data_IF_524954410758
#
_entry.id   IF_524954410758
#
_cell.length_a   1.000
_cell.length_b   1.000
_cell.length_c   1.000
_cell.angle_alpha   90.00
_cell.angle_beta   90.00
_cell.angle_gamma   90.00
#
_symmetry.space_group_name_H-M   'P 1'
#
loop_
_entity.id
_entity.type
_entity.pdbx_description
1 polymer ?
#
# COMPACT_ATOMS: atom_id res chain seq x y z
N UNK A 1 -35.37 -4.86 -28.64
CA UNK A 1 -34.51 -5.29 -28.09
C UNK A 1 -33.35 -5.43 -28.88
N UNK A 2 -32.33 -4.48 -28.48
CA UNK A 2 -31.01 -4.38 -29.17
C UNK A 2 -29.73 -4.03 -28.15
N UNK A 3 -29.12 -5.31 -27.61
CA UNK A 3 -28.42 -5.86 -26.41
C UNK A 3 -27.08 -5.10 -27.45
N UNK A 4 -26.35 -3.95 -26.21
CA UNK A 4 -25.34 -3.69 -26.57
C UNK A 4 -23.96 -4.32 -25.62
N UNK A 5 -22.89 -4.46 -26.45
CA UNK A 5 -22.44 -5.96 -25.75
C UNK A 5 -21.17 -4.53 -25.12
N UNK A 6 -21.09 -5.18 -23.31
CA UNK A 6 -20.20 -5.16 -22.66
C UNK A 6 -18.70 -4.06 -23.01
N UNK A 7 -18.46 -3.32 -21.61
CA UNK A 7 -17.52 -2.68 -21.38
C UNK A 7 -16.17 -2.32 -22.03
N UNK A 8 -15.76 -1.18 -21.31
CA UNK A 8 -14.16 -0.80 -22.18
C UNK A 8 -13.71 -1.18 -21.05
N UNK A 9 -12.74 -2.64 -22.04
CA UNK A 9 -11.57 -2.64 -21.18
C UNK A 9 -10.80 -1.65 -20.60
N UNK A 10 -11.04 -0.75 -19.73
CA UNK A 10 -9.63 -0.09 -19.36
C UNK A 10 -8.45 -1.18 -18.94
N UNK A 11 -7.52 -1.48 -19.66
CA UNK A 11 -6.55 -1.56 -19.57
C UNK A 11 -5.56 -1.04 -18.81
N UNK A 12 -5.89 -0.99 -17.93
CA UNK A 12 -4.65 -0.23 -16.94
C UNK A 12 -3.24 -0.59 -16.24
N UNK A 13 -2.69 -1.66 -16.94
CA UNK A 13 -1.32 -2.41 -17.17
C UNK A 13 -0.46 -1.56 -16.95
N UNK A 14 -0.57 -0.37 -17.67
CA UNK A 14 0.58 1.08 -17.25
C UNK A 14 1.46 0.37 -16.46
N UNK A 15 2.88 1.11 -16.29
CA UNK A 15 3.55 1.15 -15.24
C UNK A 15 3.17 2.34 -14.20
N UNK A 16 2.89 3.42 -14.87
CA UNK A 16 2.16 4.76 -14.41
C UNK A 16 1.14 4.17 -13.39
N UNK A 17 0.27 3.76 -13.72
CA UNK A 17 -0.95 2.67 -12.65
C UNK A 17 -0.29 1.85 -11.58
N UNK A 18 0.71 1.24 -12.16
CA UNK A 18 1.18 0.54 -11.35
C UNK A 18 1.98 0.83 -9.58
N UNK A 19 2.66 2.22 -10.46
CA UNK A 19 2.96 3.23 -9.32
C UNK A 19 2.03 3.95 -8.88
N UNK A 20 1.52 4.35 -9.13
CA UNK A 20 0.25 5.18 -8.22
C UNK A 20 -0.95 4.02 -7.65
N UNK A 21 -0.77 3.02 -7.93
CA UNK A 21 -1.33 1.78 -7.47
C UNK A 21 -0.63 1.40 -5.89
N UNK A 22 1.06 1.51 -6.22
CA UNK A 22 1.91 0.78 -5.00
C UNK A 22 1.70 2.44 -4.15
N UNK A 23 1.78 3.45 -4.69
CA UNK A 23 1.47 4.70 -3.69
C UNK A 23 0.02 4.48 -2.84
N UNK A 24 -0.69 4.94 -3.36
CA UNK A 24 -2.10 4.77 -2.65
C UNK A 24 -2.07 3.35 -1.44
N UNK A 25 -1.24 2.34 -2.03
CA UNK A 25 -1.44 1.12 -0.76
C UNK A 25 -0.59 1.82 0.13
N UNK A 26 0.58 2.37 0.11
CA UNK A 26 1.63 3.13 1.36
C UNK A 26 0.96 4.03 1.97
N UNK A 27 0.14 5.08 0.88
CA UNK A 27 -0.81 6.05 1.91
C UNK A 27 -1.93 5.55 2.62
N UNK A 28 -2.54 4.39 2.29
CA UNK A 28 -3.61 3.33 2.90
C UNK A 28 -3.03 2.44 4.06
N UNK A 29 -1.39 2.05 3.72
CA UNK A 29 -0.97 1.35 5.36
C UNK A 29 -0.52 2.44 6.09
N UNK A 30 0.01 3.93 6.19
CA UNK A 30 0.48 4.41 6.80
C UNK A 30 -0.76 5.27 7.49
N UNK A 31 -2.29 5.22 7.08
CA UNK A 31 -2.94 5.68 7.71
C UNK A 31 -3.55 4.70 8.66
N UNK A 32 -3.33 3.17 8.62
CA UNK A 32 -3.71 2.07 9.28
C UNK A 32 -2.96 2.04 10.05
N UNK A 33 -1.59 2.19 10.06
CA UNK A 33 -0.35 1.98 10.85
C UNK A 33 -0.84 3.44 12.30
N UNK A 34 -1.30 4.64 11.96
CA UNK A 34 -1.39 5.81 12.57
C UNK A 34 -2.59 5.56 13.37
N UNK A 35 -3.97 4.95 12.64
CA UNK A 35 -5.03 4.79 13.59
C UNK A 35 -4.45 3.46 14.77
N UNK A 36 -3.76 2.00 14.42
CA UNK A 36 -3.41 1.45 15.47
C UNK A 36 -2.86 1.42 16.38
N UNK A 37 -1.90 2.65 16.06
CA UNK A 37 -1.34 3.19 17.08
C UNK A 37 -1.87 3.75 18.29
N UNK A 38 -2.55 4.68 17.30
CA UNK A 38 -3.58 5.54 18.90
C UNK A 38 -4.57 5.04 19.00
N UNK A 39 -4.87 3.99 18.70
CA UNK A 39 -6.00 2.97 19.57
C UNK A 39 -5.62 2.20 20.43
N UNK A 40 -4.44 2.01 20.31
CA UNK A 40 -3.50 0.53 21.09
C UNK A 40 -4.46 -0.61 20.68
N UNK A 41 -4.92 -0.91 19.87
CA UNK A 41 -5.70 -1.56 19.62
C UNK A 41 -5.43 -3.12 18.79
N UNK A 42 -5.16 -4.14 19.44
CA UNK A 42 -4.84 -5.28 18.68
C UNK A 42 -5.37 -6.00 17.43
N UNK A 43 -6.69 -5.85 17.40
CA UNK A 43 -7.13 -5.99 15.95
C UNK A 43 -6.66 -5.34 14.59
N UNK A 44 -6.72 -3.94 14.76
CA UNK A 44 -5.90 -3.01 14.46
C UNK A 44 -4.61 -3.05 13.90
N UNK A 45 -3.78 -3.20 14.59
CA UNK A 45 -2.45 -4.09 14.35
C UNK A 45 -2.37 -4.46 13.09
N UNK A 46 -3.36 -5.94 13.78
CA UNK A 46 -3.37 -6.83 12.66
C UNK A 46 -3.75 -6.49 11.54
N UNK A 47 -4.73 -5.71 11.29
CA UNK A 47 -5.29 -5.05 9.95
C UNK A 47 -4.16 -3.54 9.43
N UNK A 48 -3.12 -3.41 10.29
CA UNK A 48 -2.79 -2.04 9.89
C UNK A 48 -0.94 -3.16 9.29
N UNK A 49 -0.84 -4.34 9.67
CA UNK A 49 0.15 -5.10 9.37
C UNK A 49 0.10 -5.69 8.04
N UNK A 50 -1.35 -6.05 8.05
CA UNK A 50 -1.79 -6.43 6.35
C UNK A 50 -1.61 -5.30 5.66
N UNK A 51 -2.16 -4.00 5.84
CA UNK A 51 -1.93 -3.23 5.10
C UNK A 51 -0.67 -2.77 4.27
N UNK A 52 0.50 -3.28 5.53
CA UNK A 52 2.29 -3.07 5.07
C UNK A 52 2.37 -4.01 3.84
N UNK A 53 1.86 -5.53 3.98
CA UNK A 53 2.15 -6.32 3.57
C UNK A 53 1.19 -6.23 2.06
N UNK A 54 0.40 -5.80 1.95
CA UNK A 54 -0.11 -5.55 0.75
C UNK A 54 0.55 -4.27 -0.24
N UNK A 55 0.69 -3.30 0.69
CA UNK A 55 1.77 -2.10 0.07
C UNK A 55 2.90 -2.55 -0.33
N UNK A 56 3.94 -3.38 0.16
CA UNK A 56 5.02 -4.25 -0.30
C UNK A 56 4.99 -4.70 -1.19
N UNK A 57 4.12 -5.31 -1.74
CA UNK A 57 3.45 -6.44 -2.74
C UNK A 57 3.63 -5.86 -4.27
N UNK A 58 2.44 -4.41 -3.56
CA UNK A 58 2.07 -3.55 -4.27
C UNK A 58 2.92 -2.75 -5.10
N UNK A 59 4.11 -2.23 -4.78
CA UNK A 59 5.83 -1.93 -4.76
C UNK A 59 6.68 -2.73 -5.30
N UNK A 60 6.32 -3.61 -5.31
CA UNK A 60 7.12 -5.13 -5.78
C UNK A 60 6.87 -5.42 -7.10
N UNK A 61 5.40 -5.26 -7.84
CA UNK A 61 4.94 -5.14 -8.69
C UNK A 61 4.76 -3.77 -10.13
N UNK A 62 5.08 -3.06 -9.50
CA UNK A 62 5.48 -1.66 -9.73
C UNK A 62 6.97 -1.33 -9.93
N UNK A 63 7.68 -2.42 -8.97
CA UNK A 63 9.05 -2.02 -9.62
C UNK A 63 9.61 -2.20 -11.54
N UNK A 64 9.83 -1.63 -11.68
CA UNK A 64 10.45 -2.08 -12.93
C UNK A 64 12.06 -1.65 -13.24
N UNK A 65 12.61 -1.83 -14.42
CA UNK A 65 13.89 -2.00 -13.99
C UNK A 65 14.94 -1.03 -14.03
N UNK A 66 13.98 0.09 -14.35
CA UNK A 66 14.33 1.79 -13.53
C UNK A 66 14.05 2.17 -12.59
N UNK A 67 14.79 2.61 -11.67
CA UNK A 67 14.43 3.08 -10.25
C UNK A 67 13.48 4.18 -10.69
N UNK A 68 12.32 4.05 -9.82
CA UNK A 68 11.57 4.85 -10.12
C UNK A 68 11.41 6.23 -8.40
N UNK A 69 11.94 7.32 -8.66
CA UNK A 69 12.10 8.27 -7.41
C UNK A 69 10.40 7.92 -6.33
N UNK A 70 9.30 8.11 -6.67
CA UNK A 70 8.38 8.11 -5.90
C UNK A 70 7.92 6.82 -5.56
N UNK A 71 8.96 5.22 -6.50
CA UNK A 71 8.36 4.46 -5.36
C UNK A 71 9.73 4.01 -4.81
N UNK A 72 10.89 4.64 -5.10
CA UNK A 72 11.81 4.90 -3.66
C UNK A 72 11.47 5.26 -2.53
N UNK A 73 10.78 6.54 -2.73
CA UNK A 73 10.07 7.25 -1.34
C UNK A 73 9.01 6.50 -0.56
N UNK A 74 7.66 5.96 -1.76
CA UNK A 74 7.18 4.66 -1.16
C UNK A 74 7.71 3.60 -0.79
N UNK A 75 9.19 2.84 -0.64
CA UNK A 75 9.53 2.10 -0.02
C UNK A 75 10.22 2.86 1.44
N UNK A 76 10.40 4.01 1.41
CA UNK A 76 10.68 4.10 2.69
C UNK A 76 9.95 4.67 3.78
N UNK A 77 9.06 5.34 3.16
CA UNK A 77 7.65 5.59 3.99
C UNK A 77 7.43 4.06 4.36
N UNK A 78 7.41 3.48 3.85
CA UNK A 78 6.54 2.19 4.01
C UNK A 78 7.14 1.06 5.19
N UNK A 79 8.65 1.47 5.27
CA UNK A 79 9.68 0.78 6.19
C UNK A 79 9.66 1.70 7.64
N UNK A 80 9.66 3.31 7.20
CA UNK A 80 8.93 3.85 8.62
C UNK A 80 7.82 3.94 9.34
N UNK A 81 6.91 3.63 8.66
CA UNK A 81 5.60 3.05 9.39
C UNK A 81 5.56 1.36 9.73
N UNK A 82 6.20 0.60 9.46
CA UNK A 82 6.23 -0.70 9.45
C UNK A 82 7.34 -0.94 10.64
N UNK A 83 8.26 -0.05 10.66
CA UNK A 83 9.03 0.04 12.27
C UNK A 83 8.52 0.81 13.06
N UNK A 84 7.45 1.98 12.94
CA UNK A 84 6.69 2.64 13.92
C UNK A 84 5.62 1.64 14.69
N UNK A 85 5.13 0.95 14.10
CA UNK A 85 3.87 -0.32 14.33
C UNK A 85 4.74 -1.74 15.03
N UNK A 86 6.11 -1.69 14.55
CA UNK A 86 6.38 -2.84 15.31
C UNK A 86 7.10 -2.26 16.83
N UNK A 87 7.64 -1.08 16.90
CA UNK A 87 7.76 -0.79 18.45
C UNK A 87 7.12 -0.58 19.40
N UNK A 88 5.39 0.30 18.43
CA UNK A 88 4.77 0.30 19.49
C UNK A 88 4.13 -0.86 19.68
N UNK A 89 4.30 -1.90 19.09
CA UNK A 89 3.53 -3.47 19.32
C UNK A 89 4.51 -4.60 20.24
N UNK A 90 5.39 -3.79 20.58
CA UNK A 90 6.75 -4.11 21.41
C UNK A 90 6.94 -3.48 22.59
N UNK A 91 6.09 -2.01 22.76
CA UNK A 91 5.68 -1.62 23.69
C UNK A 91 4.32 -1.36 24.71
N UNK A 92 3.64 -2.24 24.46
CA UNK A 92 2.41 -2.49 24.62
C UNK A 92 2.59 -3.94 25.56
#
# INVERSE_FOLDING_TARGET
MTQNPKKPHLQADSVFTKIENAHLAVESAKKMVAAATMSLDEHAFVHAKQAIENAKEAITRAKTSTQDPLLLQCEKELADAHHQLTETMNHM
#
